data_IF_054999052794
#
_entry.id   IF_054999052794
#
_cell.length_a   1.000
_cell.length_b   1.000
_cell.length_c   1.000
_cell.angle_alpha   90.00
_cell.angle_beta   90.00
_cell.angle_gamma   90.00
#
_symmetry.space_group_name_H-M   'P 1'
#
loop_
_entity.id
_entity.type
_entity.pdbx_description
1 polymer ?
#
# COMPACT_ATOMS: atom_id res chain seq x y z
N UNK A 1 8.99 13.07 22.24
CA UNK A 1 7.96 12.79 22.73
C UNK A 1 6.61 12.13 21.80
N UNK A 2 6.57 10.62 22.51
CA UNK A 2 5.59 9.72 22.06
C UNK A 2 4.63 10.58 21.03
N UNK A 3 4.24 9.97 20.19
CA UNK A 3 3.34 9.54 19.82
C UNK A 3 2.56 8.16 19.38
N UNK A 4 2.11 8.12 19.92
CA UNK A 4 1.32 6.66 20.15
C UNK A 4 0.08 6.70 19.45
N UNK A 5 0.32 6.46 18.18
CA UNK A 5 -1.38 6.77 17.23
C UNK A 5 -2.33 5.57 17.62
N UNK A 6 -3.60 5.45 18.30
CA UNK A 6 -4.19 4.66 18.86
C UNK A 6 -4.54 4.01 17.59
N UNK A 7 -5.16 4.46 16.87
CA UNK A 7 -5.84 3.72 15.51
C UNK A 7 -5.16 3.03 15.18
N UNK A 8 -3.77 2.91 14.99
CA UNK A 8 -2.79 1.83 15.01
C UNK A 8 -2.84 0.13 15.70
N UNK A 9 -2.82 0.79 17.24
CA UNK A 9 -2.86 -0.44 17.88
C UNK A 9 -4.35 -1.27 17.80
N UNK A 10 -5.68 -0.82 17.72
CA UNK A 10 -7.09 -0.80 17.20
C UNK A 10 -7.27 -1.85 16.16
N UNK A 11 -6.64 -1.57 15.57
CA UNK A 11 -6.45 -2.51 13.85
C UNK A 11 -5.97 -3.63 14.31
N UNK A 12 -4.36 -3.85 14.83
CA UNK A 12 -3.97 -4.94 15.08
C UNK A 12 -4.53 -5.87 16.11
N UNK A 13 -5.40 -5.42 16.87
CA UNK A 13 -6.47 -6.27 17.95
C UNK A 13 -7.45 -6.83 16.83
N UNK A 14 -8.36 -6.31 15.87
CA UNK A 14 -9.33 -7.05 15.65
C UNK A 14 -8.69 -7.97 14.73
N UNK A 15 -7.59 -7.65 13.86
CA UNK A 15 -6.63 -9.05 12.99
C UNK A 15 -6.75 -9.67 14.48
N UNK A 16 -6.12 -9.87 15.16
CA UNK A 16 -5.52 -10.64 16.23
C UNK A 16 -6.96 -11.34 16.79
N UNK A 17 -7.82 -11.02 17.12
CA UNK A 17 -9.27 -11.56 17.57
C UNK A 17 -9.98 -12.26 16.62
N UNK A 18 -9.87 -12.47 15.23
CA UNK A 18 -9.88 -13.12 14.03
C UNK A 18 -8.80 -14.34 13.98
N UNK A 19 -7.50 -14.09 13.93
CA UNK A 19 -6.66 -15.21 14.58
C UNK A 19 -7.09 -15.91 15.04
N UNK A 20 -7.33 -15.39 16.80
CA UNK A 20 -7.35 -16.10 17.93
C UNK A 20 -9.17 -17.12 17.93
N UNK A 21 -9.80 -16.74 16.80
CA UNK A 21 -11.07 -17.00 16.32
C UNK A 21 -10.65 -18.11 15.21
N UNK A 22 -9.57 -18.24 14.86
CA UNK A 22 -9.59 -19.09 13.70
C UNK A 22 -8.23 -20.60 14.56
N UNK A 23 -7.32 -19.95 15.59
CA UNK A 23 -6.46 -20.71 15.85
C UNK A 23 -7.47 -21.62 16.97
N UNK A 24 -8.74 -21.48 17.55
CA UNK A 24 -9.68 -21.95 18.69
C UNK A 24 -9.89 -23.08 17.81
N UNK A 25 -10.25 -23.28 16.45
CA UNK A 25 -10.93 -24.59 15.37
C UNK A 25 -9.21 -25.65 15.15
N UNK A 26 -9.18 -25.84 16.14
CA UNK A 26 -8.43 -27.49 15.84
C UNK A 26 -7.62 -27.77 14.94
N UNK A 27 -6.78 -26.36 13.95
CA UNK A 27 -6.15 -26.56 12.78
C UNK A 27 -4.31 -26.40 14.00
N UNK A 28 -4.04 -27.61 14.38
CA UNK A 28 -2.74 -27.87 14.78
C UNK A 28 -1.68 -27.59 13.96
N UNK A 29 -1.58 -26.44 12.66
CA UNK A 29 -0.81 -26.19 11.59
C UNK A 29 0.44 -25.37 11.96
N UNK A 30 1.78 -25.54 12.43
CA UNK A 30 2.59 -24.29 12.34
C UNK A 30 2.62 -23.62 13.64
N UNK A 31 3.47 -24.18 14.53
CA UNK A 31 4.32 -23.16 15.87
C UNK A 31 4.68 -21.76 14.95
N UNK A 32 3.57 -20.93 14.74
CA UNK A 32 4.62 -19.32 14.28
C UNK A 32 5.06 -18.48 15.44
N UNK A 33 6.14 -19.23 15.69
CA UNK A 33 7.07 -17.93 16.63
C UNK A 33 8.43 -17.24 15.59
N UNK A 34 8.28 -16.15 15.62
CA UNK A 34 9.60 -15.04 15.15
C UNK A 34 9.99 -14.60 13.97
N UNK A 35 8.51 -13.99 13.33
CA UNK A 35 9.00 -13.32 12.15
C UNK A 35 7.57 -12.33 12.24
N UNK A 36 8.06 -11.03 13.10
CA UNK A 36 7.37 -9.98 12.72
C UNK A 36 7.63 -9.08 11.63
N UNK A 37 6.73 -8.89 10.41
CA UNK A 37 6.87 -8.09 9.42
C UNK A 37 7.38 -6.41 9.97
N UNK A 38 8.13 -6.13 9.19
CA UNK A 38 8.57 -4.84 9.95
C UNK A 38 7.57 -3.20 9.03
N UNK A 39 6.85 -3.85 8.12
CA UNK A 39 6.12 -3.00 7.28
C UNK A 39 4.69 -3.31 6.73
N UNK A 40 3.69 -2.56 6.95
CA UNK A 40 2.32 -2.80 6.88
C UNK A 40 1.49 -1.58 5.85
N UNK A 41 0.77 -2.16 4.85
CA UNK A 41 -0.11 -1.32 3.99
C UNK A 41 -1.28 -1.81 3.39
N UNK A 42 -1.81 -1.08 3.09
CA UNK A 42 -3.61 -1.52 2.52
C UNK A 42 -3.59 -0.47 1.04
N UNK A 43 -4.88 -1.26 0.53
CA UNK A 43 -5.52 -0.86 -0.42
C UNK A 43 -6.92 -1.49 -0.49
N UNK A 44 -7.95 -0.38 -1.41
CA UNK A 44 -9.19 -0.68 -1.56
C UNK A 44 -9.43 -0.60 -3.48
N UNK A 45 -10.42 -1.37 -3.48
CA UNK A 45 -10.84 -1.90 -5.16
C UNK A 45 -9.52 -1.90 -5.83
N UNK A 46 -8.63 -2.93 -5.61
CA UNK A 46 -7.57 -3.10 -6.30
C UNK A 46 -7.16 -4.29 -7.12
N UNK A 47 -6.37 -4.58 -7.79
CA UNK A 47 -5.68 -5.61 -8.74
C UNK A 47 -4.89 -6.26 -7.55
N UNK A 48 -4.89 -7.53 -7.06
CA UNK A 48 -3.29 -8.19 -6.60
C UNK A 48 -2.94 -9.33 -7.70
N UNK A 49 -1.51 -9.14 -7.53
CA UNK A 49 -0.82 -10.03 -8.08
C UNK A 49 0.21 -10.67 -6.76
N UNK A 50 0.26 -12.36 -6.68
CA UNK A 50 1.11 -12.57 -5.36
C UNK A 50 1.40 -14.14 -5.51
N UNK A 51 3.20 -14.14 -5.78
CA UNK A 51 3.76 -15.82 -5.74
C UNK A 51 4.82 -15.67 -4.60
N UNK A 52 4.96 -16.98 -4.65
CA UNK A 52 6.07 -16.98 -3.76
C UNK A 52 6.11 -18.47 -3.01
N UNK A 53 7.11 -18.53 -1.81
CA UNK A 53 6.92 -19.98 -0.92
C UNK A 53 6.00 -19.88 0.17
N UNK A 54 4.94 -20.34 0.19
CA UNK A 54 3.87 -20.24 0.97
C UNK A 54 2.32 -21.01 0.87
N UNK A 55 1.63 -20.62 2.05
CA UNK A 55 0.02 -21.29 1.58
C UNK A 55 -0.78 -20.39 1.89
N UNK A 56 -1.06 -20.40 0.57
CA UNK A 56 -2.89 -18.99 0.87
C UNK A 56 -4.10 -20.15 1.23
N UNK A 57 -4.78 -19.63 1.87
CA UNK A 57 -5.95 -20.13 2.07
C UNK A 57 -7.37 -19.27 0.94
N UNK A 58 -8.12 -19.65 0.39
CA UNK A 58 -8.23 -21.22 -0.40
C UNK A 58 -6.86 -21.84 -1.57
N UNK A 59 -6.06 -23.09 -0.96
CA UNK A 59 -5.17 -23.54 -1.84
C UNK A 59 -5.67 -23.73 -3.71
N UNK A 60 -6.91 -23.97 -3.65
CA UNK A 60 -7.14 -24.12 -5.17
C UNK A 60 -7.92 -22.59 -5.30
N UNK A 61 -7.69 -21.63 -6.12
CA UNK A 61 -8.56 -20.39 -6.49
C UNK A 61 -9.31 -20.50 -7.96
N UNK A 62 -9.97 -20.57 -8.51
CA UNK A 62 -10.59 -20.78 -9.47
C UNK A 62 -11.82 -19.33 -9.48
N UNK A 63 -11.56 -18.59 -10.84
CA UNK A 63 -12.29 -17.41 -10.63
C UNK A 63 -13.93 -17.21 -10.05
N UNK A 64 -13.81 -17.39 -8.95
CA UNK A 64 -15.42 -17.03 -8.23
C UNK A 64 -15.04 -16.06 -7.01
N UNK A 65 -15.87 -15.05 -7.03
CA UNK A 65 -15.97 -14.47 -5.52
C UNK A 65 -15.52 -15.23 -4.26
N UNK A 66 -14.80 -14.59 -3.41
CA UNK A 66 -14.75 -14.95 -2.28
C UNK A 66 -14.97 -14.25 -1.08
N UNK A 67 -15.26 -14.22 0.08
CA UNK A 67 -15.71 -13.52 0.97
C UNK A 67 -14.03 -12.95 1.46
N UNK A 68 -12.88 -13.81 1.61
CA UNK A 68 -11.70 -13.42 1.61
C UNK A 68 -10.71 -14.56 1.20
N UNK A 69 -9.53 -14.25 1.16
CA UNK A 69 -8.50 -14.98 0.35
C UNK A 69 -6.80 -14.42 1.79
N UNK A 70 -6.51 -15.35 2.14
CA UNK A 70 -5.06 -15.13 3.02
C UNK A 70 -3.72 -15.96 2.97
N UNK A 71 -2.79 -15.64 2.49
CA UNK A 71 -1.65 -16.25 2.27
C UNK A 71 -0.46 -16.00 3.89
N UNK A 72 0.17 -16.83 3.97
CA UNK A 72 1.44 -16.66 4.73
C UNK A 72 2.83 -17.36 3.72
N UNK A 73 3.75 -16.57 3.71
CA UNK A 73 4.99 -17.05 2.79
C UNK A 73 6.09 -16.83 3.50
N UNK A 74 7.46 -17.48 3.11
CA UNK A 74 8.49 -17.47 4.06
C UNK A 74 9.28 -16.16 3.42
N UNK A 75 9.01 -16.23 1.86
CA UNK A 75 9.47 -15.62 0.79
C UNK A 75 8.35 -15.21 -0.39
N UNK A 76 8.08 -14.40 -1.05
CA UNK A 76 6.95 -13.83 -1.61
C UNK A 76 6.68 -12.39 -2.21
N UNK A 77 6.54 -12.04 -3.31
CA UNK A 77 6.29 -10.81 -4.07
C UNK A 77 4.98 -10.70 -4.05
N UNK A 78 4.99 -9.68 -3.64
CA UNK A 78 3.06 -9.08 -4.07
C UNK A 78 2.75 -7.76 -4.44
N UNK A 79 1.85 -7.65 -6.06
CA UNK A 79 1.92 -6.63 -6.19
C UNK A 79 0.91 -6.21 -6.29
N UNK A 80 0.14 -4.93 -5.65
CA UNK A 80 -1.03 -4.61 -5.51
C UNK A 80 -1.21 -3.01 -6.35
N UNK A 81 -2.13 -2.98 -7.23
CA UNK A 81 -2.56 -1.82 -7.66
C UNK A 81 -3.78 -1.01 -7.55
N UNK A 82 -4.15 -0.09 -7.06
CA UNK A 82 -5.67 0.38 -6.99
C UNK A 82 -5.53 0.80 -8.45
N UNK A 83 -7.75 0.42 -8.35
CA UNK A 83 -8.34 1.25 -9.38
C UNK A 83 -9.17 2.48 -9.08
N UNK A 84 -8.83 2.56 -7.72
CA UNK A 84 -9.68 3.62 -7.50
C UNK A 84 -8.98 5.39 -6.58
N UNK A 85 -8.00 4.85 -5.88
CA UNK A 85 -6.97 5.32 -5.40
C UNK A 85 -5.48 5.99 -6.23
N UNK A 86 -4.91 6.78 -6.54
CA UNK A 86 -4.02 6.48 -6.83
C UNK A 86 -2.57 6.08 -5.97
N UNK A 87 -2.54 4.75 -5.19
CA UNK A 87 -1.91 4.20 -4.35
C UNK A 87 -1.68 2.57 -5.25
N UNK A 88 -0.32 2.23 -5.00
CA UNK A 88 0.18 1.25 -5.15
C UNK A 88 1.36 0.98 -4.49
N UNK A 89 1.64 -0.56 -4.30
CA UNK A 89 2.74 -1.06 -3.57
C UNK A 89 3.14 -2.42 -4.15
N UNK A 90 4.66 -2.79 -4.22
CA UNK A 90 4.97 -3.99 -3.76
C UNK A 90 5.16 -4.45 -2.54
N UNK A 91 5.03 -5.41 -2.08
CA UNK A 91 6.02 -5.93 -1.32
C UNK A 91 6.59 -7.27 -1.03
N UNK A 92 7.54 -7.45 -0.85
CA UNK A 92 8.50 -8.71 -0.98
C UNK A 92 8.84 -9.02 0.65
N UNK A 93 9.76 -10.45 0.56
CA UNK A 93 10.09 -11.01 1.57
C UNK A 93 9.51 -12.00 2.26
N UNK A 94 9.25 -11.91 3.40
CA UNK A 94 8.56 -12.93 4.43
C UNK A 94 7.36 -12.09 4.76
N UNK A 95 5.71 -12.68 4.31
CA UNK A 95 4.75 -11.70 4.26
C UNK A 95 3.64 -12.76 4.87
N UNK A 96 2.80 -11.60 5.76
CA UNK A 96 1.20 -12.61 5.99
C UNK A 96 0.08 -11.18 5.21
N UNK A 97 -0.61 -11.83 4.35
CA UNK A 97 -1.59 -10.97 3.44
C UNK A 97 -3.02 -11.51 3.57
N UNK A 98 -3.65 -10.75 3.40
CA UNK A 98 -5.21 -10.58 3.29
C UNK A 98 -6.25 -9.91 2.12
N UNK A 99 -7.07 -10.34 1.61
CA UNK A 99 -7.76 -10.06 0.79
C UNK A 99 -9.32 -9.90 1.23
N UNK A 100 -9.74 -8.98 1.02
CA UNK A 100 -11.72 -9.38 0.82
C UNK A 100 -12.04 -8.68 -0.50
N UNK A 101 -13.37 -9.62 -0.11
CA UNK A 101 -13.77 -9.71 -1.65
C UNK A 101 -12.84 -10.09 -3.06
N UNK A 102 -12.27 -10.91 -2.39
CA UNK A 102 -10.99 -11.64 -3.59
C UNK A 102 -12.03 -12.48 -4.80
N UNK A 103 -11.56 -12.04 -6.29
CA UNK A 103 -12.25 -12.90 -7.25
C UNK A 103 -10.97 -12.86 -8.42
N UNK A 104 -10.41 -13.97 -8.23
CA UNK A 104 -9.05 -14.77 -8.81
C UNK A 104 -8.84 -15.46 -9.02
N UNK A 105 -7.70 -15.81 -9.89
CA UNK A 105 -7.01 -17.20 -9.92
C UNK A 105 -6.06 -17.19 -9.14
N UNK A 106 -5.86 -18.47 -8.99
CA UNK A 106 -4.72 -18.63 -7.99
C UNK A 106 -4.40 -20.35 -7.49
N UNK A 107 -2.94 -21.15 -7.73
CA UNK A 107 -2.76 -22.20 -7.57
C UNK A 107 -1.71 -22.44 -6.20
N UNK A 108 -1.67 -23.42 -5.78
CA UNK A 108 -0.56 -23.48 -4.70
C UNK A 108 0.28 -25.30 -5.59
N UNK A 109 1.22 -24.72 -5.84
CA UNK A 109 2.12 -26.76 -6.05
C UNK A 109 2.75 -27.11 -4.45
N UNK A 110 3.08 -28.20 -4.23
CA UNK A 110 3.85 -28.67 -3.38
C UNK A 110 4.72 -29.52 -3.99
N UNK A 111 5.90 -29.82 -3.64
CA UNK A 111 7.08 -30.20 -4.34
C UNK A 111 8.17 -30.79 -3.77
N UNK A 112 8.81 -31.82 -3.05
CA UNK A 112 10.00 -32.15 -2.47
C UNK A 112 10.41 -31.15 -1.21
N UNK A 113 8.82 -31.00 -0.62
CA UNK A 113 8.92 -30.46 1.13
C UNK A 113 8.98 -28.34 0.65
N UNK A 114 8.77 -28.15 -0.42
CA UNK A 114 9.19 -26.59 -0.75
C UNK A 114 6.84 -26.57 -1.24
N UNK A 115 6.46 -25.78 -0.78
CA UNK A 115 5.18 -25.20 -0.71
C UNK A 115 5.70 -23.90 -2.10
N UNK A 116 4.65 -23.62 -3.06
CA UNK A 116 5.19 -22.41 -4.03
C UNK A 116 3.54 -22.48 -4.08
N UNK A 117 3.24 -21.04 -4.58
CA UNK A 117 1.79 -20.50 -4.43
C UNK A 117 2.08 -19.11 -5.71
N UNK A 118 1.67 -19.14 -6.23
CA UNK A 118 0.57 -18.10 -7.50
C UNK A 118 -0.62 -17.84 -7.03
N UNK A 119 -1.01 -16.70 -7.68
CA UNK A 119 -2.66 -15.65 -7.50
C UNK A 119 -2.37 -14.47 -7.93
N UNK A 120 -3.59 -14.18 -8.43
CA UNK A 120 -3.72 -13.14 -9.40
C UNK A 120 -5.23 -13.06 -9.72
N UNK A 121 -5.77 -11.34 -8.76
CA UNK A 121 -7.37 -10.94 -8.99
C UNK A 121 -7.54 -9.75 -8.57
N UNK A 122 -8.47 -9.37 -8.67
CA UNK A 122 -9.40 -8.35 -7.70
C UNK A 122 -9.59 -8.67 -6.01
N UNK A 123 -9.32 -7.18 -5.46
CA UNK A 123 -10.30 -7.37 -4.37
C UNK A 123 -11.13 -6.31 -3.47
N UNK A 124 -11.83 -6.18 -3.02
CA UNK A 124 -12.35 -4.96 -2.76
C UNK A 124 -11.46 -4.07 -1.49
N UNK A 125 -11.06 -4.91 -0.80
CA UNK A 125 -9.42 -4.42 0.10
C UNK A 125 -8.42 -5.35 0.49
N UNK A 126 -7.66 -4.93 0.71
CA UNK A 126 -6.25 -5.64 0.80
C UNK A 126 -6.04 -4.90 1.88
N UNK A 127 -4.63 -6.18 2.84
CA UNK A 127 -3.80 -5.53 3.62
C UNK A 127 -2.63 -7.02 3.40
N UNK A 128 -1.60 -6.19 3.46
CA UNK A 128 -0.06 -7.02 3.49
C UNK A 128 1.20 -6.10 4.45
N UNK A 129 1.45 -7.47 5.44
CA UNK A 129 2.21 -7.06 5.96
C UNK A 129 3.66 -7.75 5.50
N UNK A 130 4.64 -7.01 5.26
CA UNK A 130 5.83 -7.67 4.63
C UNK A 130 6.99 -7.25 5.31
N UNK A 131 8.23 -7.74 5.05
CA UNK A 131 9.62 -7.48 5.42
C UNK A 131 10.25 -6.54 4.81
N UNK A 132 10.37 -5.97 3.05
CA UNK A 132 10.04 -5.11 2.60
C UNK A 132 8.83 -4.35 1.90
N UNK A 133 9.01 -3.36 2.00
CA UNK A 133 7.35 -2.71 1.11
C UNK A 133 7.84 -1.48 0.36
N UNK A 134 7.58 -1.43 -1.07
CA UNK A 134 8.00 -0.63 -2.17
C UNK A 134 6.36 0.31 -2.44
N UNK A 135 6.71 1.93 -2.33
CA UNK A 135 5.61 2.62 -2.94
C UNK A 135 5.87 3.08 -3.71
N UNK A 136 5.29 2.99 -4.85
CA UNK A 136 5.14 3.95 -6.16
C UNK A 136 5.05 5.37 -5.42
N UNK A 137 5.69 6.34 -5.74
CA UNK A 137 5.51 7.85 -5.67
C UNK A 137 5.79 8.81 -6.66
N UNK A 138 4.58 9.00 -6.76
CA UNK A 138 4.27 9.96 -7.83
C UNK A 138 4.82 11.69 -7.56
N UNK A 139 5.36 12.06 -8.30
CA UNK A 139 5.91 13.56 -7.87
C UNK A 139 4.82 14.43 -8.07
N UNK A 140 4.98 15.58 -6.89
CA UNK A 140 3.49 16.24 -6.79
C UNK A 140 3.68 17.28 -7.63
N UNK A 141 2.42 17.66 -8.99
CA UNK A 141 2.31 18.54 -9.92
C UNK A 141 2.10 19.67 -9.55
N UNK A 142 2.72 20.74 -9.95
CA UNK A 142 2.58 22.52 -10.15
C UNK A 142 2.02 22.54 -11.43
N UNK A 143 1.12 23.53 -11.62
CA UNK A 143 0.29 24.19 -12.57
C UNK A 143 -0.27 24.98 -12.15
N UNK A 144 -0.93 26.06 -13.79
CA UNK A 144 -1.66 27.22 -13.55
C UNK A 144 -0.61 28.36 -13.24
N UNK A 145 0.61 28.23 -13.01
CA UNK A 145 1.64 29.31 -13.16
C UNK A 145 1.77 30.64 -13.31
N UNK A 146 1.39 32.17 -12.81
CA UNK A 146 0.98 33.02 -13.14
C UNK A 146 1.74 34.20 -11.80
N UNK A 147 2.37 34.67 -12.35
CA UNK A 147 3.08 34.53 -13.56
C UNK A 147 4.13 33.20 -13.72
N UNK A 148 4.82 32.63 -15.27
CA UNK A 148 5.34 31.59 -15.24
C UNK A 148 6.44 31.37 -14.51
N UNK A 149 6.65 29.93 -14.40
CA UNK A 149 8.36 29.75 -14.05
C UNK A 149 9.53 30.25 -14.66
N UNK A 150 10.21 31.26 -13.96
CA UNK A 150 11.41 31.84 -14.84
C UNK A 150 10.96 32.99 -15.80
N UNK A 151 9.80 33.49 -15.08
CA UNK A 151 9.64 34.53 -16.17
C UNK A 151 10.27 35.89 -16.02
N UNK A 152 10.95 36.07 -17.25
CA UNK A 152 11.53 37.84 -16.99
C UNK A 152 10.62 38.90 -17.27
N UNK A 153 10.82 40.14 -16.89
CA UNK A 153 10.21 41.32 -17.37
C UNK A 153 8.26 41.61 -16.67
N UNK A 154 8.59 40.49 -15.24
CA UNK A 154 7.21 40.57 -14.38
C UNK A 154 7.28 42.07 -14.24
N UNK A 155 5.86 42.58 -14.11
CA UNK A 155 6.01 43.85 -13.49
C UNK A 155 5.94 43.65 -12.02
N UNK A 156 7.45 44.82 -11.48
CA UNK A 156 7.68 44.46 -10.07
C UNK A 156 6.48 45.68 -9.28
N UNK A 157 5.31 45.45 -9.64
CA UNK A 157 4.38 46.38 -8.99
C UNK A 157 2.94 45.11 -8.79
N UNK A 158 3.01 43.59 -9.28
CA UNK A 158 2.17 42.53 -8.68
C UNK A 158 2.29 42.35 -7.30
N UNK A 159 1.18 42.47 -7.37
CA UNK A 159 0.11 42.03 -5.97
C UNK A 159 0.05 40.42 -5.77
N UNK A 160 0.58 39.81 -6.56
CA UNK A 160 -0.03 38.49 -5.93
C UNK A 160 0.55 37.18 -7.39
N UNK A 161 0.62 36.20 -6.36
CA UNK A 161 1.22 34.80 -7.38
C UNK A 161 0.53 33.84 -7.36
N UNK A 162 0.42 32.91 -8.30
CA UNK A 162 -0.69 32.23 -8.49
C UNK A 162 -0.35 30.91 -8.85
N UNK A 163 -0.27 29.72 -7.93
CA UNK A 163 -0.18 28.45 -8.63
C UNK A 163 -0.74 27.32 -7.95
N UNK A 164 -0.97 25.67 -8.71
CA UNK A 164 -1.68 25.24 -8.43
C UNK A 164 -0.96 24.07 -8.03
N UNK A 165 -0.07 23.61 -6.49
CA UNK A 165 0.11 21.49 -6.31
C UNK A 165 -0.62 20.75 -6.31
N UNK A 166 -0.48 19.93 -6.67
CA UNK A 166 -1.56 18.45 -6.56
C UNK A 166 -0.76 17.61 -6.42
N UNK A 167 -1.01 17.03 -5.21
CA UNK A 167 0.01 15.11 -4.91
C UNK A 167 -1.34 14.46 -5.30
N UNK A 168 -1.48 13.62 -5.94
CA UNK A 168 -2.24 12.29 -6.22
C UNK A 168 -1.91 11.52 -5.10
N UNK A 169 -1.21 10.84 -4.54
CA UNK A 169 -0.51 10.25 -3.71
C UNK A 169 -1.45 10.95 -2.34
N UNK A 170 -1.13 12.24 -2.27
CA UNK A 170 -1.71 12.05 -0.71
C UNK A 170 -0.78 12.85 0.33
N UNK A 171 -0.03 12.79 -0.05
CA UNK A 171 1.67 12.95 1.20
C UNK A 171 1.93 14.17 1.25
N UNK A 172 1.85 14.69 2.63
CA UNK A 172 2.21 15.75 3.29
C UNK A 172 3.61 16.49 1.76
N UNK A 173 3.49 17.60 1.54
CA UNK A 173 4.52 18.16 0.89
C UNK A 173 4.75 19.81 1.47
N UNK A 174 6.07 20.06 1.26
CA UNK A 174 6.93 21.03 1.45
C UNK A 174 6.85 21.84 0.24
N UNK A 175 6.52 23.46 -0.32
CA UNK A 175 6.66 23.82 -1.11
C UNK A 175 7.78 25.33 -0.53
N UNK A 176 8.64 25.60 -1.75
CA UNK A 176 9.20 26.82 -1.52
C UNK A 176 9.14 28.02 -3.13
N UNK A 177 8.80 29.30 -2.87
CA UNK A 177 8.85 30.41 -4.16
C UNK A 177 9.74 31.05 -3.64
N UNK A 178 10.50 31.55 -4.26
CA UNK A 178 11.56 32.38 -4.82
C UNK A 178 11.21 33.50 -5.82
N UNK A 179 11.47 34.83 -5.43
CA UNK A 179 11.10 35.97 -6.61
C UNK A 179 12.60 36.70 -6.29
N UNK A 180 12.87 36.85 -7.48
CA UNK A 180 13.86 38.48 -7.69
C UNK A 180 13.70 39.66 -8.42
N UNK A 181 13.20 40.67 -7.96
CA UNK A 181 13.74 41.18 -6.69
C UNK A 181 12.34 40.71 -5.97
N UNK A 182 12.19 40.69 -4.47
CA UNK A 182 10.73 40.39 -3.66
C UNK A 182 9.28 40.76 -3.64
N UNK A 183 8.45 39.75 -4.62
CA UNK A 183 7.34 40.76 -4.69
C UNK A 183 6.63 41.37 -2.96
N UNK A 184 6.10 42.57 -3.25
CA UNK A 184 5.75 43.37 -2.09
C UNK A 184 6.76 43.78 -1.33
N UNK A 185 8.30 44.41 -1.86
CA UNK A 185 9.10 44.85 -1.60
C UNK A 185 8.89 46.74 -1.76
N UNK A 186 8.25 47.40 -2.34
CA UNK A 186 7.49 48.76 -2.46
C UNK A 186 6.56 48.54 -1.76
N UNK A 187 7.51 49.00 -0.43
CA UNK A 187 6.77 50.06 0.93
C UNK A 187 7.04 51.86 0.79
#
# INVERSE_FOLDING_TARGET
GNSDNPNIKSKTYFLGLIFELLSRNRFNLLKFSEILPAYSDWNIFCNIGSAGVGVPVPIIMIPRPRAFAMWLASYAETAVGSLVIPKSFIAEGSQQGLAIGFTGVGLTIAFGGLTAYGMLGYAIYMSVQAENMYRTNIAPIVSNENPSSGAINVPIGLSELSFRISDSDGDLMDYTVTTSPNIGSKS
#
